data_IF_277303663444
#
_entry.id   IF_277303663444
#
_cell.length_a   1.000
_cell.length_b   1.000
_cell.length_c   1.000
_cell.angle_alpha   90.00
_cell.angle_beta   90.00
_cell.angle_gamma   90.00
#
_symmetry.space_group_name_H-M   'P 1'
#
loop_
_entity.id
_entity.type
_entity.pdbx_description
1 polymer ?
#
# COMPACT_ATOMS: atom_id res chain seq x y z
N UNK A 1 -40.74 24.42 -56.33
CA UNK A 1 -39.94 22.65 -55.84
C UNK A 1 -39.20 23.31 -54.82
N UNK A 2 -39.38 22.60 -53.58
CA UNK A 2 -38.67 23.19 -52.33
C UNK A 2 -39.04 22.05 -50.84
N UNK A 3 -38.83 20.55 -51.45
CA UNK A 3 -39.33 19.57 -50.29
C UNK A 3 -38.49 18.53 -50.84
N UNK A 4 -37.07 18.54 -50.17
CA UNK A 4 -36.38 17.39 -49.92
C UNK A 4 -34.84 18.04 -48.59
N UNK A 5 -34.56 19.05 -48.25
CA UNK A 5 -33.65 19.30 -47.37
C UNK A 5 -34.12 19.12 -45.73
N UNK A 6 -35.42 19.25 -45.21
CA UNK A 6 -36.17 18.59 -43.89
C UNK A 6 -35.70 17.02 -43.77
N UNK A 7 -36.13 16.38 -44.67
CA UNK A 7 -36.19 15.09 -44.30
C UNK A 7 -34.91 14.18 -44.08
N UNK A 8 -33.61 14.63 -44.71
CA UNK A 8 -32.64 14.41 -44.47
C UNK A 8 -31.75 14.84 -43.22
N UNK A 9 -32.47 15.93 -42.98
CA UNK A 9 -31.97 16.21 -41.57
C UNK A 9 -32.64 15.75 -40.61
N UNK A 10 -33.93 15.14 -40.68
CA UNK A 10 -34.54 14.62 -39.20
C UNK A 10 -33.57 12.89 -39.48
N UNK A 11 -33.75 12.76 -40.63
CA UNK A 11 -32.84 11.01 -40.17
C UNK A 11 -31.74 11.05 -40.21
N UNK A 12 -30.69 12.05 -40.19
CA UNK A 12 -29.49 12.07 -39.72
C UNK A 12 -29.58 13.02 -37.95
N UNK A 13 -30.66 13.04 -37.84
CA UNK A 13 -31.09 13.42 -36.31
C UNK A 13 -30.97 12.13 -35.00
N UNK A 14 -32.14 11.74 -35.86
CA UNK A 14 -32.12 10.14 -35.59
C UNK A 14 -31.18 8.85 -35.24
N UNK A 15 -30.30 9.04 -36.62
CA UNK A 15 -29.17 8.24 -36.83
C UNK A 15 -27.75 9.08 -35.31
N UNK A 16 -27.77 10.30 -35.67
CA UNK A 16 -26.59 10.60 -34.38
C UNK A 16 -26.96 10.34 -33.07
N UNK A 17 -28.53 10.22 -32.62
CA UNK A 17 -29.46 10.32 -31.37
C UNK A 17 -28.85 9.21 -30.42
N UNK A 18 -28.41 7.90 -31.21
CA UNK A 18 -28.07 6.65 -30.30
C UNK A 18 -26.65 6.90 -30.51
N UNK A 19 -25.69 7.56 -31.04
CA UNK A 19 -24.34 7.44 -31.47
C UNK A 19 -23.91 8.52 -29.90
N UNK A 20 -24.81 9.64 -30.05
CA UNK A 20 -24.59 10.40 -28.85
C UNK A 20 -25.47 9.88 -27.35
N UNK A 21 -25.79 9.36 -27.47
CA UNK A 21 -26.13 8.44 -26.36
C UNK A 21 -25.24 7.55 -25.59
N UNK A 22 -24.70 6.72 -26.96
CA UNK A 22 -23.27 5.87 -26.63
C UNK A 22 -22.32 6.52 -25.94
N UNK A 23 -22.26 7.76 -26.24
CA UNK A 23 -21.27 8.44 -25.92
C UNK A 23 -21.30 8.99 -24.94
N UNK A 24 -22.68 9.12 -23.92
CA UNK A 24 -22.81 10.10 -23.26
C UNK A 24 -22.55 8.73 -21.82
N UNK A 25 -23.28 7.60 -22.25
CA UNK A 25 -23.38 6.32 -21.57
C UNK A 25 -21.73 5.97 -21.49
N UNK A 26 -20.90 5.91 -22.34
CA UNK A 26 -19.15 5.51 -22.37
C UNK A 26 -18.70 6.14 -21.22
N UNK A 27 -18.85 7.85 -21.15
CA UNK A 27 -18.27 8.97 -20.59
C UNK A 27 -18.79 8.34 -18.79
N UNK A 28 -20.44 8.12 -18.70
CA UNK A 28 -20.65 7.97 -17.26
C UNK A 28 -19.75 6.87 -16.46
N UNK A 29 -19.91 5.48 -17.63
CA UNK A 29 -18.75 4.54 -17.00
C UNK A 29 -17.81 4.76 -16.86
N UNK A 30 -17.01 5.38 -17.73
CA UNK A 30 -15.77 5.81 -17.30
C UNK A 30 -15.63 6.59 -16.16
N UNK A 31 -16.07 7.50 -16.01
CA UNK A 31 -16.26 8.20 -14.55
C UNK A 31 -16.35 7.20 -13.49
N UNK A 32 -17.56 6.62 -13.65
CA UNK A 32 -17.93 5.70 -12.22
C UNK A 32 -16.65 4.64 -12.08
N UNK A 33 -16.11 4.41 -12.85
CA UNK A 33 -14.81 3.18 -13.35
C UNK A 33 -13.86 4.13 -12.75
N UNK A 34 -13.30 5.22 -12.74
CA UNK A 34 -12.67 5.75 -12.38
C UNK A 34 -12.45 6.22 -10.95
N UNK A 35 -13.63 6.71 -10.44
CA UNK A 35 -13.68 6.99 -8.97
C UNK A 35 -13.97 6.21 -7.79
N UNK A 36 -14.45 4.90 -9.06
CA UNK A 36 -14.29 2.83 -7.94
C UNK A 36 -12.74 2.62 -7.90
N UNK A 37 -11.71 3.13 -9.26
CA UNK A 37 -10.30 2.90 -9.22
C UNK A 37 -9.88 3.81 -8.19
N UNK A 38 -10.12 4.97 -8.21
CA UNK A 38 -9.35 5.68 -7.60
C UNK A 38 -9.36 5.20 -5.69
N UNK A 39 -10.76 5.58 -5.40
CA UNK A 39 -11.11 4.97 -4.20
C UNK A 39 -10.71 3.45 -3.88
N UNK A 40 -10.81 2.67 -4.43
CA UNK A 40 -10.24 1.37 -4.25
C UNK A 40 -8.58 1.86 -3.71
N UNK A 41 -7.72 2.55 -4.84
CA UNK A 41 -6.29 2.49 -5.13
C UNK A 41 -5.87 3.84 -3.30
N UNK A 42 -6.71 4.45 -3.05
CA UNK A 42 -6.48 5.30 -1.90
C UNK A 42 -7.19 4.44 -0.46
N UNK A 43 -7.35 3.56 -1.02
CA UNK A 43 -8.01 2.66 0.56
C UNK A 43 -6.91 1.54 0.87
N UNK A 44 -6.04 1.00 -0.05
CA UNK A 44 -5.15 0.23 0.06
C UNK A 44 -3.55 0.83 0.01
N UNK A 45 -3.58 2.43 0.13
CA UNK A 45 -2.24 2.91 -0.34
C UNK A 45 -1.67 2.95 1.38
N UNK A 46 -2.19 3.47 2.12
CA UNK A 46 -1.48 3.45 3.84
C UNK A 46 -1.41 1.97 4.48
N UNK A 47 -2.06 0.78 3.84
CA UNK A 47 -1.78 -0.48 4.31
C UNK A 47 -0.60 -1.01 3.67
N UNK A 48 -0.99 -1.42 2.16
CA UNK A 48 0.58 -1.07 1.16
C UNK A 48 1.87 -0.77 2.31
N UNK A 49 1.95 0.84 2.03
CA UNK A 49 2.58 1.46 2.69
C UNK A 49 3.23 0.59 4.28
N UNK A 50 1.98 1.10 5.36
CA UNK A 50 2.57 0.02 6.81
C UNK A 50 3.10 -1.55 6.48
N UNK A 51 2.70 -2.20 5.38
CA UNK A 51 3.22 -3.52 5.30
C UNK A 51 4.32 -3.47 4.83
N UNK A 52 5.03 -2.81 3.98
CA UNK A 52 6.68 -2.37 3.53
C UNK A 52 7.49 -1.70 4.51
N UNK A 53 7.08 -1.04 5.43
CA UNK A 53 7.38 -0.25 6.58
C UNK A 53 7.49 -1.36 7.54
N UNK A 54 6.28 -2.52 8.05
CA UNK A 54 6.73 -3.70 9.13
C UNK A 54 7.56 -4.29 8.54
N UNK A 55 8.17 -4.60 6.77
CA UNK A 55 9.01 -5.71 6.43
C UNK A 55 10.49 -5.30 6.80
N UNK A 56 10.39 -3.57 6.67
CA UNK A 56 11.80 -3.20 6.55
C UNK A 56 12.04 -3.49 8.42
N UNK A 57 11.51 -2.67 9.19
CA UNK A 57 11.52 -2.51 10.71
C UNK A 57 12.22 -4.14 10.97
N UNK A 58 11.53 -5.54 10.65
CA UNK A 58 11.80 -6.54 11.03
C UNK A 58 13.20 -7.09 10.32
N UNK A 59 13.42 -6.39 9.22
CA UNK A 59 14.52 -7.14 8.34
C UNK A 59 15.52 -6.07 9.53
N UNK A 60 15.21 -4.56 9.64
CA UNK A 60 16.33 -4.15 10.46
C UNK A 60 16.84 -4.58 11.63
N UNK A 61 15.10 -4.63 12.33
CA UNK A 61 15.57 -4.96 13.71
C UNK A 61 16.05 -6.12 14.19
N UNK A 62 16.42 -7.12 12.88
CA UNK A 62 16.92 -9.02 12.94
C UNK A 62 18.16 -8.63 13.66
N UNK A 63 18.07 -10.02 14.41
CA UNK A 63 19.82 -10.18 15.06
C UNK A 63 20.76 -10.75 14.02
N UNK A 64 21.51 -9.92 13.42
CA UNK A 64 22.77 -10.72 12.77
C UNK A 64 24.20 -11.21 14.07
N UNK A 65 23.55 -12.47 14.04
CA UNK A 65 24.86 -13.14 14.65
C UNK A 65 26.14 -13.20 14.13
N UNK A 66 27.04 -12.92 14.64
CA UNK A 66 28.80 -12.55 14.45
C UNK A 66 29.55 -14.16 14.60
N UNK A 67 29.55 -15.06 13.69
CA UNK A 67 30.29 -16.05 13.74
C UNK A 67 31.16 -16.03 14.69
N UNK A 68 31.13 -16.15 15.56
CA UNK A 68 32.19 -16.83 16.50
C UNK A 68 31.77 -18.33 16.83
N UNK A 69 32.55 -19.14 15.88
CA UNK A 69 32.50 -20.17 15.60
C UNK A 69 33.39 -20.84 14.56
N UNK A 70 34.62 -21.22 14.70
CA UNK A 70 35.23 -21.99 13.81
C UNK A 70 35.07 -22.88 12.70
N UNK A 71 35.25 -22.38 11.71
CA UNK A 71 34.56 -22.95 10.51
C UNK A 71 35.52 -21.95 9.15
N UNK A 72 35.79 -22.46 8.71
CA UNK A 72 36.81 -21.89 7.17
C UNK A 72 36.39 -20.64 6.58
N UNK A 73 35.12 -20.95 6.48
CA UNK A 73 34.15 -19.35 5.62
C UNK A 73 32.88 -19.00 6.60
N UNK A 74 33.59 -18.34 7.61
CA UNK A 74 32.76 -16.99 8.48
C UNK A 74 31.91 -16.38 8.12
N UNK A 75 30.28 -17.52 7.64
CA UNK A 75 29.29 -16.13 6.72
C UNK A 75 28.84 -16.01 8.41
N UNK A 76 28.40 -14.80 8.61
CA UNK A 76 27.11 -14.87 9.55
C UNK A 76 26.00 -14.71 9.56
N UNK A 77 25.26 -15.69 10.00
CA UNK A 77 23.83 -16.71 10.17
C UNK A 77 23.47 -15.29 10.27
N UNK A 78 21.99 -14.45 9.73
CA UNK A 78 21.14 -13.56 9.58
C UNK A 78 19.82 -14.60 9.55
N UNK A 79 19.09 -14.12 11.04
CA UNK A 79 17.47 -14.82 11.03
C UNK A 79 16.61 -13.74 10.74
N UNK A 80 16.12 -13.82 9.73
CA UNK A 80 15.00 -12.37 9.48
C UNK A 80 13.73 -13.46 10.90
N UNK A 81 12.91 -12.40 11.47
CA UNK A 81 12.28 -12.50 12.18
C UNK A 81 12.82 -12.57 13.75
N UNK A 82 13.92 -12.72 14.31
CA UNK A 82 14.42 -12.57 15.61
C UNK A 82 15.07 -11.50 15.77
N UNK A 83 13.93 -10.64 16.34
CA UNK A 83 14.42 -9.32 16.97
C UNK A 83 15.39 -8.93 18.01
N UNK A 84 16.27 -8.27 17.98
CA UNK A 84 16.43 -7.20 19.33
C UNK A 84 16.08 -5.88 19.40
N UNK A 85 15.38 -5.98 20.27
CA UNK A 85 14.81 -4.71 21.01
C UNK A 85 15.99 -3.21 21.18
N UNK A 86 17.39 -3.77 21.46
CA UNK A 86 18.13 -2.48 20.80
C UNK A 86 18.45 -2.29 19.60
N UNK A 87 18.54 -2.74 18.58
CA UNK A 87 17.78 -3.05 17.27
C UNK A 87 16.93 -2.04 16.36
N UNK A 88 15.79 -2.47 17.47
CA UNK A 88 14.59 -2.04 17.19
C UNK A 88 14.59 -0.25 17.38
N UNK A 89 15.25 0.24 18.44
CA UNK A 89 15.48 1.65 19.66
C UNK A 89 16.09 2.05 18.60
N UNK A 90 16.81 1.69 17.58
CA UNK A 90 17.39 2.59 16.62
C UNK A 90 17.18 2.93 15.41
N UNK A 91 15.80 2.34 14.98
CA UNK A 91 15.53 2.74 14.20
C UNK A 91 14.83 3.96 14.14
N UNK A 92 15.11 5.15 13.11
CA UNK A 92 14.77 6.52 13.34
C UNK A 92 13.35 6.50 12.19
N UNK A 93 12.49 6.82 12.92
CA UNK A 93 10.72 6.89 13.00
C UNK A 93 10.48 7.68 12.06
N UNK A 94 11.33 8.79 12.36
CA UNK A 94 11.06 10.46 11.52
C UNK A 94 11.65 9.98 10.39
N UNK A 95 12.48 9.64 10.27
CA UNK A 95 12.74 9.56 8.45
C UNK A 95 12.22 8.44 7.63
N UNK A 96 11.67 7.50 8.66
CA UNK A 96 10.50 6.38 7.78
C UNK A 96 9.53 7.32 7.38
N UNK A 97 8.86 8.23 8.52
CA UNK A 97 7.45 8.83 8.15
C UNK A 97 7.71 10.00 7.05
N UNK A 98 9.15 10.28 7.10
CA UNK A 98 8.95 11.46 5.57
C UNK A 98 9.38 10.85 4.27
N UNK A 99 9.84 9.71 4.40
CA UNK A 99 9.74 8.79 3.10
C UNK A 99 8.66 8.10 2.60
N UNK A 100 7.71 8.07 3.62
CA UNK A 100 6.49 6.97 2.90
C UNK A 100 5.68 7.80 3.12
N UNK A 101 5.48 9.27 3.27
CA UNK A 101 4.36 10.38 3.48
C UNK A 101 3.12 10.28 4.79
N UNK A 102 3.68 9.24 5.77
CA UNK A 102 2.85 9.48 6.85
C UNK A 102 2.84 10.79 7.84
N UNK A 103 1.66 10.37 8.34
CA UNK A 103 1.51 11.79 9.34
C UNK A 103 1.88 11.25 10.94
N UNK A 104 1.78 10.08 11.24
CA UNK A 104 2.22 9.18 12.25
C UNK A 104 2.51 7.88 11.63
N UNK A 105 3.13 7.57 13.06
CA UNK A 105 4.24 6.26 12.73
C UNK A 105 4.81 5.48 14.31
N UNK A 106 3.81 4.68 14.47
CA UNK A 106 4.06 3.87 16.07
C UNK A 106 4.86 2.17 15.71
N UNK A 107 5.28 1.98 16.26
CA UNK A 107 5.84 0.64 16.55
C UNK A 107 6.47 0.46 18.38
N UNK A 108 5.23 -0.87 18.08
CA UNK A 108 5.04 -1.40 19.55
C UNK A 108 4.21 -2.86 19.70
N UNK A 109 4.39 -3.48 20.76
CA UNK A 109 4.28 -4.35 21.31
C UNK A 109 2.79 -4.64 21.47
N UNK A 110 1.62 -3.75 21.79
CA UNK A 110 0.54 -3.55 21.52
C UNK A 110 -0.16 -2.82 19.66
N UNK A 111 -1.65 -2.86 19.88
CA UNK A 111 -1.64 -2.60 18.92
C UNK A 111 -2.29 -0.65 19.57
N UNK A 112 -1.67 -0.13 18.36
CA UNK A 112 -1.97 1.30 18.91
C UNK A 112 -3.39 2.05 17.81
N UNK A 113 -3.55 3.08 17.49
CA UNK A 113 -4.60 3.98 16.75
C UNK A 113 -4.30 3.85 15.47
N UNK A 114 -5.37 4.15 14.76
CA UNK A 114 -5.17 4.37 13.31
C UNK A 114 -4.99 2.86 12.70
N UNK A 115 -4.61 3.00 11.58
CA UNK A 115 -4.07 1.79 10.22
C UNK A 115 -3.07 1.00 11.13
N UNK A 116 -3.06 -0.35 11.28
CA UNK A 116 -2.42 -1.30 11.95
C UNK A 116 -1.77 -2.44 11.18
N UNK A 117 -0.74 -2.78 11.33
CA UNK A 117 -0.66 -3.98 10.38
C UNK A 117 0.62 -5.02 11.56
N UNK A 118 0.66 -5.74 11.65
CA UNK A 118 1.42 -6.67 12.43
C UNK A 118 2.18 -7.69 11.95
N UNK A 119 3.53 -8.19 12.68
CA UNK A 119 4.29 -9.11 11.99
C UNK A 119 4.64 -10.43 13.03
N UNK A 120 4.82 -11.36 13.00
CA UNK A 120 5.24 -12.13 13.79
C UNK A 120 6.45 -12.01 14.00
N UNK A 121 7.08 -12.04 15.32
CA UNK A 121 8.59 -11.86 15.48
C UNK A 121 8.93 -13.08 16.91
N UNK A 122 10.37 -13.48 16.68
CA UNK A 122 10.94 -13.94 17.69
C UNK A 122 11.60 -13.12 18.47
N UNK A 123 11.02 -12.61 19.47
CA UNK A 123 12.05 -12.04 20.58
C UNK A 123 12.70 -13.11 21.75
N UNK A 124 13.33 -13.02 22.41
CA UNK A 124 14.07 -13.73 23.80
C UNK A 124 13.44 -15.33 23.18
N UNK A 125 13.05 -15.77 22.37
CA UNK A 125 12.41 -17.41 22.24
C UNK A 125 11.09 -17.03 21.93
N UNK A 126 10.79 -16.34 22.58
CA UNK A 126 8.94 -15.97 22.50
C UNK A 126 8.78 -15.16 20.96
N UNK A 127 7.59 -16.24 20.86
CA UNK A 127 6.66 -15.40 19.71
C UNK A 127 5.92 -14.47 20.05
N UNK A 128 6.28 -12.68 19.30
CA UNK A 128 5.45 -12.32 19.76
C UNK A 128 4.58 -11.04 18.38
N UNK A 129 3.71 -10.23 18.74
CA UNK A 129 3.24 -9.20 17.47
C UNK A 129 3.89 -8.22 17.40
N UNK A 130 4.54 -7.93 16.53
CA UNK A 130 4.67 -6.23 16.47
C UNK A 130 3.95 -5.44 15.59
N UNK A 131 3.48 -4.54 15.95
CA UNK A 131 2.22 -3.90 15.48
C UNK A 131 3.36 -2.53 15.24
N UNK A 132 2.83 -2.56 13.67
CA UNK A 132 3.10 -1.19 12.71
C UNK A 132 2.16 -0.22 12.55
N UNK A 133 1.68 1.03 13.48
CA UNK A 133 0.49 1.36 13.63
C UNK A 133 0.72 3.06 12.67
N UNK A 134 -0.05 3.36 11.49
CA UNK A 134 0.04 5.19 10.91
C UNK A 134 -0.63 5.16 10.65
N UNK A 135 -1.02 6.98 10.13
CA UNK A 135 -2.26 7.63 9.41
C UNK A 135 -1.44 8.21 8.09
#
# INVERSE_FOLDING_TARGET
MSQSNGFVSFDLLFAALPVILMLAHMLTVAEMASETGESILQSKETPGKLATIADYIVKRGAVERSSQGTGFLGTASYRPNVIDEAELGRIDKKLIMEWMELDSLEISWEKGEGNCIYRLVLLEGEVKKLYVCGE
#
